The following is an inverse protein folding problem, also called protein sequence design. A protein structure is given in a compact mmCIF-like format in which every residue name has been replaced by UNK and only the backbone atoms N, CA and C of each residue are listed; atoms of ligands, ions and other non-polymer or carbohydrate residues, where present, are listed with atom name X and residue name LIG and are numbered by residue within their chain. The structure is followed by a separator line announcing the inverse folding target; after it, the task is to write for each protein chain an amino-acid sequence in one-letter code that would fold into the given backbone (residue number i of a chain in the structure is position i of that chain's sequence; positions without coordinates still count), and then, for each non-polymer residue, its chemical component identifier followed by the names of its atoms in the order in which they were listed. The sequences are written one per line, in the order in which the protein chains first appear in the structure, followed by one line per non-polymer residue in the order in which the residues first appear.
data_IF_233595839613
#
_entry.id   IF_233595839613
#
_cell.length_a   1.000
_cell.length_b   1.000
_cell.length_c   1.000
_cell.angle_alpha   90.00
_cell.angle_beta   90.00
_cell.angle_gamma   90.00
#
_symmetry.space_group_name_H-M   'P 1'
#
loop_
_entity.id
_entity.type
_entity.pdbx_description
1 polymer ?
#
# COMPACT_ATOMS: atom_id res chain seq x y z
N UNK A 1 6.31 -3.93 8.13
CA UNK A 1 6.24 -2.71 8.14
C UNK A 1 6.28 -1.66 9.26
N UNK A 2 6.24 -1.99 10.64
CA UNK A 2 5.83 -1.07 11.89
C UNK A 2 7.71 -0.65 11.50
N UNK A 3 8.76 -1.63 11.60
CA UNK A 3 9.64 -0.87 11.89
C UNK A 3 9.89 -0.38 10.91
N UNK A 4 9.93 -0.54 9.48
CA UNK A 4 10.23 0.81 8.50
C UNK A 4 9.58 1.90 8.87
N UNK A 5 8.51 2.19 8.91
CA UNK A 5 7.61 3.16 9.29
C UNK A 5 8.13 3.92 10.42
N UNK A 6 8.24 2.94 11.39
CA UNK A 6 8.70 3.92 12.84
C UNK A 6 10.05 4.34 12.85
N UNK A 7 11.02 3.69 12.25
CA UNK A 7 12.70 4.09 11.94
C UNK A 7 13.49 4.52 10.87
N UNK A 8 12.63 4.26 9.53
CA UNK A 8 13.30 4.37 8.27
C UNK A 8 13.76 3.54 7.72
N UNK A 9 14.14 2.30 8.76
CA UNK A 9 15.60 1.41 8.91
C UNK A 9 14.96 0.00 7.55
N UNK A 10 15.06 0.28 6.41
CA UNK A 10 15.01 -0.78 5.22
C UNK A 10 15.95 -2.04 5.65
N UNK A 11 16.46 -2.10 6.35
CA UNK A 11 17.82 -3.19 6.20
C UNK A 11 17.03 -4.01 7.52
N UNK A 12 17.01 -3.07 8.58
CA UNK A 12 16.06 -3.82 9.83
C UNK A 12 14.68 -4.42 9.55
N UNK A 13 14.26 -3.69 8.16
CA UNK A 13 12.83 -4.36 7.65
C UNK A 13 12.97 -5.82 7.01
N UNK A 14 14.14 -5.52 6.25
CA UNK A 14 14.60 -6.76 5.62
C UNK A 14 14.55 -7.91 6.06
N UNK A 15 15.67 -7.92 7.61
CA UNK A 15 15.73 -9.08 8.04
C UNK A 15 14.43 -9.24 8.86
N UNK A 16 13.58 -8.86 9.01
CA UNK A 16 12.14 -9.29 9.51
C UNK A 16 11.54 -10.03 9.20
N UNK A 17 11.15 -8.98 7.66
CA UNK A 17 10.64 -9.92 6.53
C UNK A 17 10.58 -11.07 5.89
N UNK A 18 12.46 -11.41 5.80
CA UNK A 18 13.11 -12.82 5.73
C UNK A 18 12.56 -13.74 6.76
N UNK A 19 12.87 -13.28 8.20
CA UNK A 19 12.29 -14.11 9.52
C UNK A 19 11.16 -14.57 9.07
N UNK A 20 10.20 -13.51 9.17
CA UNK A 20 8.27 -13.53 8.70
C UNK A 20 8.09 -14.69 7.65
N UNK A 21 9.09 -15.06 6.88
CA UNK A 21 9.01 -16.38 5.52
C UNK A 21 9.44 -17.28 5.99
N UNK A 22 10.47 -17.56 6.81
CA UNK A 22 11.05 -18.44 6.79
C UNK A 22 10.17 -19.37 8.23
N UNK A 23 9.01 -18.17 9.38
CA UNK A 23 8.42 -18.78 10.10
C UNK A 23 7.47 -19.11 9.51
N UNK A 24 6.67 -18.33 8.20
CA UNK A 24 5.83 -18.72 8.10
C UNK A 24 5.53 -19.88 6.97
N UNK A 25 6.88 -20.66 6.20
CA UNK A 25 7.14 -21.79 5.82
C UNK A 25 7.04 -22.65 6.42
N UNK A 26 7.30 -22.69 7.90
CA UNK A 26 7.70 -23.92 9.11
C UNK A 26 5.92 -24.49 9.25
N UNK A 27 5.05 -23.21 9.12
CA UNK A 27 3.54 -23.27 8.77
C UNK A 27 2.63 -23.91 8.70
N UNK A 28 1.16 -24.22 8.92
CA UNK A 28 0.76 -24.83 7.74
C UNK A 28 -0.23 -23.67 6.55
N UNK A 29 -0.77 -22.62 7.41
CA UNK A 29 -1.42 -21.75 6.94
C UNK A 29 -0.68 -21.01 5.20
N UNK A 30 -1.29 -21.29 4.39
CA UNK A 30 -1.26 -20.71 2.39
C UNK A 30 -1.00 -19.04 2.96
N UNK A 31 -2.35 -18.56 3.71
CA UNK A 31 -2.31 -17.23 3.56
C UNK A 31 -1.62 -16.51 4.15
N UNK A 32 -0.81 -16.84 5.64
CA UNK A 32 0.22 -16.37 6.33
C UNK A 32 1.75 -16.55 5.43
N UNK A 33 1.95 -17.39 5.10
CA UNK A 33 2.87 -17.58 3.14
C UNK A 33 2.93 -16.66 2.60
N UNK A 34 1.64 -16.31 2.05
CA UNK A 34 1.50 -15.00 0.75
C UNK A 34 1.61 -13.88 1.68
N UNK A 35 1.32 -13.55 2.75
CA UNK A 35 1.35 -12.61 3.48
C UNK A 35 2.64 -12.30 3.93
N UNK A 36 3.23 -13.18 4.34
CA UNK A 36 4.97 -13.18 4.37
C UNK A 36 5.62 -12.80 3.68
N UNK A 37 5.20 -13.26 1.49
CA UNK A 37 5.98 -12.73 1.19
C UNK A 37 5.69 -11.97 0.35
N UNK A 38 4.09 -11.32 0.49
CA UNK A 38 3.90 -9.87 -0.36
C UNK A 38 4.34 -8.55 0.60
N UNK A 39 4.82 -8.68 1.92
CA UNK A 39 5.79 -7.95 2.55
C UNK A 39 7.21 -8.09 2.31
N UNK A 40 7.64 -9.08 2.08
CA UNK A 40 9.45 -9.27 1.47
C UNK A 40 9.22 -8.05 -0.06
N UNK A 41 8.07 -8.89 -0.87
CA UNK A 41 8.70 -7.89 -1.69
C UNK A 41 8.05 -6.24 -1.74
N UNK A 42 7.31 -5.63 -1.08
CA UNK A 42 7.09 -4.49 -0.81
C UNK A 42 8.47 -3.92 -0.14
N UNK A 43 9.41 -4.82 0.91
CA UNK A 43 10.42 -4.31 1.38
C UNK A 43 11.51 -4.11 0.37
N UNK A 44 11.49 -5.20 -0.62
CA UNK A 44 12.51 -5.28 -1.51
C UNK A 44 12.73 -4.30 -2.43
N UNK A 45 10.97 -3.57 -3.16
CA UNK A 45 10.99 -2.76 -4.14
C UNK A 45 11.50 -1.60 -3.71
N UNK A 46 10.74 -1.22 -2.01
CA UNK A 46 11.38 -0.23 -1.41
C UNK A 46 12.96 0.71 -1.04
N UNK A 47 13.72 -0.52 -1.36
CA UNK A 47 15.00 -0.36 -1.38
C UNK A 47 15.43 0.60 -2.10
N UNK A 48 16.33 1.27 -1.69
CA UNK A 48 17.81 2.39 -2.51
C UNK A 48 19.12 1.49 -3.26
N UNK A 49 19.43 0.87 -4.52
CA UNK A 49 18.12 1.05 -5.72
C UNK A 49 16.93 -0.49 -5.43
N UNK A 50 15.94 -0.60 -6.09
CA UNK A 50 14.94 -1.55 -6.07
C UNK A 50 15.61 -2.85 -6.08
N UNK A 51 15.51 -3.98 -5.24
CA UNK A 51 15.78 -5.13 -5.66
C UNK A 51 15.04 -6.22 -6.44
N UNK A 52 14.59 -5.71 -7.70
CA UNK A 52 13.72 -6.10 -8.67
C UNK A 52 13.38 -7.26 -8.79
N UNK A 53 14.61 -7.98 -8.97
CA UNK A 53 14.13 -9.80 -8.69
C UNK A 53 13.61 -10.36 -7.95
N UNK A 54 14.02 -9.71 -6.37
CA UNK A 54 13.59 -10.27 -5.19
C UNK A 54 12.10 -10.24 -5.01
N UNK A 55 12.00 -8.68 -5.10
CA UNK A 55 10.10 -8.10 -5.21
C UNK A 55 9.24 -9.12 -5.89
N UNK A 56 9.85 -9.39 -7.28
CA UNK A 56 8.98 -10.15 -8.45
C UNK A 56 8.73 -11.66 -8.22
N UNK A 57 9.69 -12.45 -7.46
CA UNK A 57 10.00 -13.76 -7.06
C UNK A 57 9.09 -13.73 -5.83
N UNK A 58 8.99 -12.59 -4.93
CA UNK A 58 8.41 -12.85 -3.62
C UNK A 58 6.41 -12.59 -3.92
N UNK A 59 6.47 -11.68 -4.83
CA UNK A 59 4.72 -11.16 -5.49
C UNK A 59 4.30 -12.50 -6.13
N UNK A 60 5.57 -13.22 -6.79
CA UNK A 60 4.96 -14.75 -7.56
C UNK A 60 4.57 -15.67 -6.70
N UNK A 61 5.43 -15.82 -5.46
CA UNK A 61 5.02 -17.21 -4.61
C UNK A 61 4.03 -16.50 -3.95
N UNK A 62 3.51 -15.34 -3.63
CA UNK A 62 2.47 -14.62 -3.04
C UNK A 62 1.13 -15.23 -3.16
N UNK A 63 1.31 -14.82 -4.47
CA UNK A 63 0.11 -15.30 -5.42
C UNK A 63 0.22 -16.81 -5.84
N UNK A 64 1.15 -17.42 -6.31
CA UNK A 64 0.98 -18.82 -6.10
C UNK A 64 0.12 -19.57 -4.38
N UNK A 65 0.77 -18.82 -3.51
CA UNK A 65 0.08 -19.51 -2.41
C UNK A 65 -1.29 -18.79 -1.81
N UNK A 66 -2.15 -17.78 -3.14
CA UNK A 66 -3.47 -17.14 -2.55
C UNK A 66 -4.10 -18.07 -3.50
N UNK A 67 -3.27 -18.12 -4.62
CA UNK A 67 -4.27 -19.70 -6.00
C UNK A 67 -4.44 -20.90 -5.09
N UNK A 68 -3.75 -21.26 -4.26
CA UNK A 68 -4.34 -22.57 -4.04
C UNK A 68 -5.84 -22.97 -2.75
N UNK A 69 -6.01 -24.10 -2.35
CA UNK A 69 -6.88 -24.43 -2.05
C UNK A 69 -6.72 -23.72 -0.55
N UNK A 70 -7.66 -22.35 0.03
CA UNK A 70 -7.57 -22.05 1.23
C UNK A 70 -8.88 -22.74 1.97
N UNK A 71 -9.28 -23.45 1.34
CA UNK A 71 -10.37 -24.02 2.48
C UNK A 71 -9.96 -24.54 3.62
N UNK A 72 -10.41 -24.04 5.04
CA UNK A 72 -9.88 -23.95 6.57
C UNK A 72 -8.53 -23.75 6.70
N UNK A 73 -8.00 -22.78 5.80
CA UNK A 73 -6.75 -21.77 6.09
C UNK A 73 -7.65 -20.85 7.89
N UNK A 74 -6.62 -20.96 8.39
CA UNK A 74 -7.19 -20.08 9.90
C UNK A 74 -6.79 -18.23 9.34
N UNK A 75 -6.34 -17.78 8.48
CA UNK A 75 -6.09 -16.62 8.28
C UNK A 75 -7.07 -15.71 6.58
N UNK A 76 -8.24 -16.39 6.56
CA UNK A 76 -9.13 -16.52 5.69
C UNK A 76 -9.73 -14.56 6.08
N UNK A 77 -9.52 -14.17 6.88
CA UNK A 77 -10.19 -12.86 7.31
C UNK A 77 -8.88 -11.50 7.65
N UNK A 78 -7.89 -12.23 7.02
CA UNK A 78 -6.18 -11.27 7.43
C UNK A 78 -6.04 -11.05 6.21
N UNK A 79 -5.85 -12.09 5.35
CA UNK A 79 -5.24 -11.93 3.78
C UNK A 79 -6.11 -12.64 2.74
N UNK A 80 -5.98 -12.21 1.89
CA UNK A 80 -7.37 -12.51 0.58
C UNK A 80 -6.46 -11.84 -0.66
N UNK A 81 -6.74 -12.53 -1.59
CA UNK A 81 -6.38 -11.67 -3.25
C UNK A 81 -6.53 -9.86 -3.51
N UNK A 82 -7.73 -9.77 -2.82
CA UNK A 82 -7.95 -7.75 -2.69
C UNK A 82 -6.83 -7.57 -1.54
N UNK A 83 -6.15 -8.20 -0.55
CA UNK A 83 -5.22 -7.59 0.19
C UNK A 83 -3.79 -7.90 -0.77
N UNK A 84 -3.78 -8.87 -1.40
CA UNK A 84 -2.75 -9.06 -2.16
C UNK A 84 -2.47 -8.16 -3.56
N UNK A 85 -3.31 -7.63 -4.16
CA UNK A 85 -3.70 -6.29 -4.81
C UNK A 85 -2.50 -5.34 -5.01
N UNK A 86 -3.10 -5.13 -3.48
CA UNK A 86 -2.40 -3.52 -2.81
C UNK A 86 -1.22 -3.60 -2.77
N UNK A 87 -0.30 -4.86 -2.59
CA UNK A 87 0.55 -5.57 -2.53
C UNK A 87 1.34 -5.09 -3.80
N UNK A 88 0.60 -6.01 -4.52
CA UNK A 88 1.22 -5.87 -6.22
C UNK A 88 1.48 -4.29 -6.74
N UNK A 89 0.35 -3.43 -6.09
CA UNK A 89 0.32 -2.23 -6.55
C UNK A 89 1.61 -1.92 -6.35
N UNK A 90 1.26 -1.43 -4.82
CA UNK A 90 2.60 -0.63 -3.90
C UNK A 90 4.20 -1.32 -4.91
N UNK A 91 4.30 -2.40 -4.53
CA UNK A 91 5.83 -3.41 -5.59
C UNK A 91 5.68 -2.18 -6.84
N UNK A 92 4.45 -2.34 -8.15
CA UNK A 92 4.68 -1.43 -9.06
C UNK A 92 4.90 -0.37 -8.96
N UNK A 93 4.91 0.76 -8.32
CA UNK A 93 5.01 2.12 -7.88
C UNK A 93 6.84 2.15 -8.04
N UNK A 94 7.19 1.29 -7.08
CA UNK A 94 8.93 1.41 -6.69
C UNK A 94 9.35 0.88 -7.96
N UNK A 95 8.79 -0.04 -8.43
CA UNK A 95 9.83 -0.67 -9.75
C UNK A 95 9.25 -0.05 -11.14
N UNK A 96 8.84 0.91 -11.31
CA UNK A 96 8.38 1.99 -12.57
C UNK A 96 7.36 1.41 -13.24
N UNK A 97 6.36 0.88 -12.79
CA UNK A 97 5.13 0.27 -13.62
C UNK A 97 3.97 0.89 -12.63
N UNK A 98 3.85 2.09 -13.02
CA UNK A 98 2.97 3.28 -11.90
C UNK A 98 0.99 2.81 -13.15
N UNK A 99 1.26 2.40 -14.43
CA UNK A 99 -0.08 2.21 -14.67
C UNK A 99 -0.99 0.77 -14.37
N UNK A 100 -0.15 -0.11 -14.15
CA UNK A 100 -0.30 -1.19 -13.65
C UNK A 100 -0.44 -1.45 -12.25
N UNK A 101 0.45 -0.96 -11.67
CA UNK A 101 0.00 -0.40 -10.05
C UNK A 101 -1.05 0.30 -10.08
N UNK A 102 -1.44 1.29 -10.67
CA UNK A 102 -3.19 1.93 -10.74
C UNK A 102 -4.02 0.63 -10.39
N UNK A 103 -3.97 -0.22 -11.76
CA UNK A 103 -5.08 -0.67 -11.77
C UNK A 103 -5.07 -2.16 -10.67
N UNK A 104 -3.80 -2.56 -10.32
CA UNK A 104 -4.18 -3.36 -9.09
C UNK A 104 -4.18 -2.21 -7.79
N UNK A 105 -4.31 -1.44 -7.37
CA UNK A 105 -4.81 -0.65 -6.93
C UNK A 105 -6.03 -0.30 -6.62
N UNK A 106 -6.78 0.49 -7.70
CA UNK A 106 -7.92 0.46 -7.72
C UNK A 106 -8.76 -1.46 -7.51
N UNK A 107 -8.39 -2.08 -7.77
CA UNK A 107 -8.67 -3.58 -7.33
C UNK A 107 -9.04 -3.47 -5.85
N UNK A 108 -8.39 -3.56 -5.55
CA UNK A 108 -7.74 -3.57 -3.42
C UNK A 108 -8.90 -2.65 -3.49
N UNK A 109 -9.34 -1.29 -3.73
CA UNK A 109 -9.92 -0.28 -2.99
C UNK A 109 -11.12 -0.77 -3.52
N UNK A 110 -11.66 -1.34 -4.48
CA UNK A 110 -13.19 -1.76 -4.74
C UNK A 110 -13.48 -3.12 -3.98
N UNK A 111 -12.77 -4.19 -3.20
CA UNK A 111 -12.63 -4.86 -2.37
C UNK A 111 -12.67 -4.58 -1.04
N UNK A 112 -11.94 -3.43 -0.48
CA UNK A 112 -11.78 -3.46 0.42
C UNK A 112 -12.94 -2.15 0.86
N UNK A 113 -14.18 -2.68 1.17
CA UNK A 113 -15.52 -2.01 1.27
C UNK A 113 -15.77 -2.19 2.74
N UNK A 114 -15.25 -2.87 3.56
CA UNK A 114 -15.98 -3.08 5.61
C UNK A 114 -15.30 -1.89 5.98
N UNK A 115 -15.62 -1.64 7.34
CA UNK A 115 -15.48 -0.96 8.48
C UNK A 115 -13.79 -1.16 8.74
N UNK A 116 -13.73 -2.77 9.34
CA UNK A 116 -12.75 -2.97 9.56
C UNK A 116 -11.70 -3.05 8.82
N UNK A 117 -11.59 -2.62 7.36
CA UNK A 117 -10.59 -2.54 6.75
C UNK A 117 -10.30 -1.11 6.65
N UNK A 118 -10.98 -0.15 6.85
CA UNK A 118 -10.32 1.48 6.84
C UNK A 118 -8.96 1.94 6.60
N UNK A 119 -8.06 0.99 7.99
CA UNK A 119 -6.65 1.61 7.56
C UNK A 119 -5.90 0.74 6.72
N UNK A 120 -6.16 -0.26 6.32
CA UNK A 120 -6.05 -0.89 4.67
C UNK A 120 -6.47 -0.23 3.28
N UNK A 121 -7.50 0.23 3.88
CA UNK A 121 -7.99 1.33 2.45
C UNK A 121 -7.21 2.13 1.87
N UNK A 122 -7.12 3.26 3.69
CA UNK A 122 -6.38 4.61 3.40
C UNK A 122 -5.27 4.26 2.76
N UNK A 123 -4.45 3.07 2.98
CA UNK A 123 -3.37 2.51 2.67
C UNK A 123 -2.78 2.42 1.47
N UNK A 124 -4.12 1.62 0.70
CA UNK A 124 -4.67 2.00 -0.74
C UNK A 124 -4.47 3.06 -1.75
N UNK A 125 -5.41 3.62 -1.19
CA UNK A 125 -5.38 4.70 -1.71
C UNK A 125 -4.61 5.58 -1.99
N UNK A 126 -3.56 5.80 -0.75
CA UNK A 126 -2.74 6.99 -0.80
C UNK A 126 -1.74 6.65 -1.70
N UNK A 127 -1.66 5.13 -2.02
CA UNK A 127 -0.38 4.37 -3.17
C UNK A 127 -1.30 4.80 -3.97
N UNK A 128 -2.30 4.23 -4.46
CA UNK A 128 -3.25 4.43 -6.23
C UNK A 128 -2.75 6.16 -6.30
N UNK A 129 -3.15 6.95 -5.33
CA UNK A 129 -3.00 8.43 -5.61
C UNK A 129 -1.45 8.53 -6.06
N UNK A 130 -0.15 7.81 -5.43
CA UNK A 130 1.02 8.23 -5.96
C UNK A 130 0.76 7.73 -7.63
N UNK A 131 0.52 6.17 -7.40
CA UNK A 131 0.86 5.58 -8.88
C UNK A 131 0.07 6.32 -9.97
N UNK A 132 -1.16 7.27 -9.71
CA UNK A 132 -1.62 8.32 -10.53
C UNK A 132 -1.16 9.30 -11.04
N UNK A 133 -0.38 9.68 -10.28
CA UNK A 133 0.70 10.65 -10.40
C UNK A 133 2.44 10.67 -11.41
N UNK A 134 2.37 9.07 -11.23
CA UNK A 134 3.83 8.57 -11.68
C UNK A 134 3.30 8.23 -13.27
N UNK A 135 1.76 7.82 -13.34
CA UNK A 135 1.56 7.44 -15.19
C UNK A 135 1.96 8.97 -15.78
N UNK A 136 1.54 10.31 -15.02
CA UNK A 136 1.83 11.27 -15.91
C UNK A 136 0.45 11.63 -16.86
N UNK A 137 -0.65 10.95 -16.79
CA UNK A 137 -2.05 11.33 -17.54
C UNK A 137 -2.90 12.42 -17.03
N UNK A 138 -2.79 12.92 -18.10
CA UNK A 138 -3.80 14.13 -17.84
C UNK A 138 -4.94 13.73 -16.65
N UNK A 139 -5.59 14.40 -15.92
CA UNK A 139 -6.12 14.70 -15.15
C UNK A 139 -6.07 13.85 -13.79
N UNK A 140 -4.89 12.95 -13.82
CA UNK A 140 -4.51 11.66 -12.71
C UNK A 140 -4.19 12.64 -11.59
N UNK A 141 -3.47 14.48 -11.55
CA UNK A 141 -3.30 14.66 -10.35
C UNK A 141 -4.94 14.79 -9.26
N UNK A 142 -5.91 15.16 -10.34
CA UNK A 142 -7.12 15.68 -9.84
C UNK A 142 -7.90 14.28 -9.32
N UNK A 143 -7.90 13.32 -9.92
CA UNK A 143 -8.23 11.89 -9.34
C UNK A 143 -7.46 11.45 -7.86
N UNK A 144 -5.77 11.99 -8.06
CA UNK A 144 -5.30 11.57 -6.76
C UNK A 144 -5.43 12.39 -5.60
N UNK A 145 -6.28 13.59 -5.47
CA UNK A 145 -6.75 14.56 -4.89
C UNK A 145 -8.04 13.73 -4.14
N UNK A 146 -9.19 13.63 -5.11
CA UNK A 146 -10.38 12.78 -5.15
C UNK A 146 -9.64 11.33 -3.49
N UNK A 147 -8.89 10.95 -4.39
CA UNK A 147 -8.37 9.14 -3.44
C UNK A 147 -8.11 9.74 -2.08
N UNK A 148 -7.20 10.97 -1.99
CA UNK A 148 -6.62 11.37 -0.63
C UNK A 148 -7.72 12.31 -0.24
N UNK A 149 -8.85 12.44 -0.01
CA UNK A 149 -9.76 13.46 0.92
C UNK A 149 -10.26 11.95 1.58
N UNK A 150 -10.63 11.08 0.53
CA UNK A 150 -11.31 10.18 1.35
C UNK A 150 -10.20 9.34 2.44
N UNK A 151 -8.62 9.11 1.85
CA UNK A 151 -7.62 8.93 2.68
C UNK A 151 -7.64 10.01 3.73
N UNK A 152 -8.24 11.42 4.13
CA UNK A 152 -7.75 12.11 5.16
C UNK A 152 -8.86 11.27 6.06
N UNK A 153 -10.26 11.57 5.62
CA UNK A 153 -10.56 11.16 6.64
C UNK A 153 -10.69 9.65 7.11
N UNK A 154 -10.38 8.66 6.99
CA UNK A 154 -10.22 7.27 7.03
C UNK A 154 -8.97 7.74 7.98
N UNK A 155 -7.88 8.33 7.82
CA UNK A 155 -6.48 8.56 8.68
C UNK A 155 -7.37 9.06 9.91
N UNK A 156 -7.80 9.88 9.65
CA UNK A 156 -7.94 10.82 11.08
C UNK A 156 -9.50 10.20 12.19
N UNK A 157 -10.19 9.26 10.97
CA UNK A 157 -11.22 8.40 11.66
C UNK A 157 -10.42 7.08 12.34
N UNK A 158 -9.46 6.42 12.09
CA UNK A 158 -8.79 5.55 12.74
C UNK A 158 -7.40 5.76 13.73
N UNK A 159 -6.79 6.99 13.48
CA UNK A 159 -5.33 7.78 13.77
C UNK A 159 -4.64 6.55 13.43
N UNK A 160 -4.42 6.13 12.07
CA UNK A 160 -3.52 4.83 11.64
C UNK A 160 -2.20 5.98 11.14
N UNK A 161 -1.26 6.00 11.81
CA UNK A 161 0.20 6.06 11.45
C UNK A 161 1.03 5.70 10.27
N UNK A 162 0.53 4.64 9.57
CA UNK A 162 1.34 4.19 8.53
C UNK A 162 0.10 4.93 6.97
N UNK A 163 -1.17 5.01 7.28
CA UNK A 163 -1.44 5.95 6.16
C UNK A 163 -1.44 7.65 6.27
N UNK A 164 -1.36 8.26 7.46
CA UNK A 164 -0.98 9.18 7.59
C UNK A 164 0.70 9.60 7.16
N UNK A 165 1.14 8.55 7.47
CA UNK A 165 2.95 8.72 6.45
C UNK A 165 2.79 8.83 5.10
N UNK A 166 2.05 7.95 4.68
CA UNK A 166 2.01 8.06 3.08
C UNK A 166 1.29 9.11 2.49
N UNK A 167 -0.31 9.50 2.96
CA UNK A 167 -0.68 10.49 3.06
C UNK A 167 0.38 11.71 2.58
N UNK A 168 1.17 11.87 3.45
CA UNK A 168 2.05 13.06 3.67
C UNK A 168 3.25 12.90 2.42
N UNK A 169 3.59 11.39 2.10
CA UNK A 169 4.41 11.24 0.98
C UNK A 169 3.56 11.80 -0.74
N UNK A 170 2.53 11.15 -0.58
CA UNK A 170 1.73 11.39 -1.98
C UNK A 170 1.17 12.87 -1.95
N UNK A 171 0.91 13.66 -0.96
CA UNK A 171 1.00 15.28 -0.83
C UNK A 171 1.95 15.31 -1.29
N UNK A 172 3.77 15.44 -0.53
CA UNK A 172 4.59 16.36 -1.84
C UNK A 172 4.83 16.11 -2.80
N UNK A 173 4.36 15.01 -3.65
CA UNK A 173 4.24 14.19 -5.20
C UNK A 173 3.21 15.31 -5.68
N UNK A 174 2.09 15.23 -5.28
CA UNK A 174 1.54 16.81 -5.50
C UNK A 174 2.07 17.91 -5.54
N UNK A 175 3.03 18.38 -5.29
CA UNK A 175 3.56 19.75 -5.04
C UNK A 175 4.01 20.16 -6.74
N UNK A 176 4.03 20.13 -7.91
CA UNK A 176 4.04 20.45 -9.10
C UNK A 176 2.58 20.99 -9.63
N UNK A 177 1.37 20.44 -8.91
CA UNK A 177 0.02 21.44 -9.13
C UNK A 177 -0.15 22.17 -7.92
N UNK A 178 0.82 22.31 -6.93
CA UNK A 178 0.47 23.43 -5.69
C UNK A 178 -0.70 24.70 -6.09
N UNK A 179 -0.71 25.66 -7.32
CA UNK A 179 -1.49 25.97 -7.53
C UNK A 179 -2.63 25.30 -8.34
N UNK A 180 -3.18 24.59 -8.08
CA UNK A 180 -4.50 23.98 -8.89
C UNK A 180 -5.68 23.79 -7.41
N UNK A 181 -7.09 24.14 -8.09
CA UNK A 181 -7.73 24.41 -6.61
C UNK A 181 -7.76 22.94 -6.40
N UNK A 182 -7.97 21.78 -6.78
CA UNK A 182 -8.23 20.70 -6.09
C UNK A 182 -6.78 20.46 -5.20
N UNK A 183 -5.57 21.19 -5.12
CA UNK A 183 -4.87 20.77 -3.95
C UNK A 183 -4.92 21.54 -2.54
N UNK A 184 -5.28 22.80 -3.26
CA UNK A 184 -5.83 23.79 -1.61
C UNK A 184 -7.29 23.51 -1.34
N UNK A 185 -7.64 22.65 -1.74
CA UNK A 185 -9.09 22.03 -0.96
C UNK A 185 -8.31 20.35 -0.25
N UNK A 186 -7.89 20.14 -0.68
CA UNK A 186 -7.09 18.44 0.05
C UNK A 186 -6.53 19.27 1.11
N UNK A 187 -5.43 20.13 0.93
CA UNK A 187 -4.51 20.97 1.95
C UNK A 187 -5.91 21.21 3.47
N UNK A 188 -6.79 21.99 2.61
CA UNK A 188 -8.15 22.64 3.66
C UNK A 188 -8.39 21.51 4.31
N UNK A 189 -8.78 20.33 3.71
CA UNK A 189 -9.35 19.32 4.41
C UNK A 189 -8.17 18.19 5.11
N UNK A 190 -7.26 18.09 4.92
CA UNK A 190 -6.00 18.21 5.97
C UNK A 190 -5.83 18.87 7.01
N UNK A 191 -5.71 19.53 7.27
CA UNK A 191 -6.16 20.74 8.23
C UNK A 191 -6.74 20.83 9.04
N UNK A 192 -7.95 20.44 8.56
CA UNK A 192 -9.49 20.58 9.21
C UNK A 192 -9.52 19.30 10.26
N UNK A 193 -9.09 18.37 9.03
CA UNK A 193 -9.18 16.49 9.96
C UNK A 193 -8.26 16.43 10.73
N UNK A 194 -7.08 16.50 10.47
CA UNK A 194 -6.17 16.46 10.68
C UNK A 194 -4.60 17.13 12.18
N UNK A 195 -5.06 18.54 11.79
CA UNK A 195 -4.58 19.33 12.48
C UNK A 195 -5.57 20.21 13.41
N UNK A 196 -6.49 20.00 13.39
CA UNK A 196 -8.05 20.45 14.33
C UNK A 196 -7.94 19.48 15.16
N UNK A 197 -7.32 18.89 15.66
CA UNK A 197 -8.03 18.00 16.76
C UNK A 197 -6.78 17.60 17.67
#
# INVERSE_FOLDING_TARGET
MVTYYATGDIAAAHRIADAAVADARRGKSALMRARAHALQAEIAARGAPPAERRARTALHLAYHDVDRDTSGDPMPRVFSAGRLHGFMGVCGIFLGEAAEAERQLSAAAAELTRPRESVQRAIVLTDRALALLHTGEPGGPATAATDLHECVTLTAATRGRVPAQRLRTARLALRPWHGEPFVAELDDHMHTALIGL
#
